data_IF_907033569485
#
_entry.id   IF_907033569485
#
_cell.length_a   1.000
_cell.length_b   1.000
_cell.length_c   1.000
_cell.angle_alpha   90.00
_cell.angle_beta   90.00
_cell.angle_gamma   90.00
#
_symmetry.space_group_name_H-M   'P 1'
#
loop_
_entity.id
_entity.type
_entity.pdbx_description
1 polymer ?
#
# COMPACT_ATOMS: atom_id res chain seq x y z
N UNK A 1 -30.62 33.67 -45.03
CA UNK A 1 -29.70 32.45 -44.74
C UNK A 1 -30.96 31.77 -43.56
N UNK A 2 -30.54 30.37 -43.68
CA UNK A 2 -31.66 29.66 -42.78
C UNK A 2 -31.66 29.44 -41.39
N UNK A 3 -32.91 29.30 -40.82
CA UNK A 3 -33.30 29.67 -39.46
C UNK A 3 -34.76 29.56 -39.59
N UNK A 4 -34.68 27.71 -39.55
CA UNK A 4 -36.35 27.43 -39.58
C UNK A 4 -36.20 26.04 -38.55
N UNK A 5 -37.40 25.55 -37.76
CA UNK A 5 -37.69 24.07 -36.93
C UNK A 5 -37.01 23.34 -35.83
N UNK A 6 -37.03 23.54 -35.15
CA UNK A 6 -36.27 22.69 -33.94
C UNK A 6 -37.34 22.16 -32.77
N UNK A 7 -38.55 22.66 -33.12
CA UNK A 7 -40.18 22.44 -32.12
C UNK A 7 -40.97 21.22 -32.68
N UNK A 8 -40.29 19.78 -32.30
CA UNK A 8 -40.81 18.71 -32.09
C UNK A 8 -40.90 17.66 -31.52
N UNK A 9 -40.15 17.62 -30.27
CA UNK A 9 -39.40 17.03 -29.01
C UNK A 9 -40.77 16.21 -28.66
N UNK A 10 -41.90 17.39 -28.23
CA UNK A 10 -42.70 16.99 -27.27
C UNK A 10 -43.80 15.91 -27.80
N UNK A 11 -44.18 15.64 -28.96
CA UNK A 11 -45.26 14.60 -29.32
C UNK A 11 -44.46 13.46 -29.33
N UNK A 12 -43.49 13.05 -29.13
CA UNK A 12 -42.73 11.88 -29.52
C UNK A 12 -42.94 10.83 -28.04
N UNK A 13 -42.61 12.11 -26.94
CA UNK A 13 -42.46 11.55 -25.80
C UNK A 13 -43.86 10.89 -25.17
N UNK A 14 -44.90 12.03 -25.32
CA UNK A 14 -46.60 11.14 -25.26
C UNK A 14 -46.93 10.33 -25.88
N UNK A 15 -46.28 9.94 -26.98
CA UNK A 15 -47.06 8.92 -27.83
C UNK A 15 -46.31 7.23 -27.25
N UNK A 16 -44.96 7.92 -27.01
CA UNK A 16 -44.14 7.09 -26.18
C UNK A 16 -45.01 5.84 -24.80
N UNK A 17 -44.88 6.84 -24.26
CA UNK A 17 -45.94 6.96 -22.66
C UNK A 17 -47.32 6.50 -23.47
N UNK A 18 -48.42 6.69 -23.93
CA UNK A 18 -49.52 6.12 -24.50
C UNK A 18 -48.87 4.46 -24.68
N UNK A 19 -48.06 4.16 -25.92
CA UNK A 19 -47.86 2.90 -26.34
C UNK A 19 -47.61 2.30 -25.25
N UNK A 20 -46.80 2.64 -23.98
CA UNK A 20 -46.08 2.52 -22.93
C UNK A 20 -47.65 1.68 -22.30
N UNK A 21 -48.17 2.62 -21.99
CA UNK A 21 -49.77 1.63 -21.07
C UNK A 21 -50.06 1.01 -21.44
N UNK A 22 -50.71 1.17 -22.91
CA UNK A 22 -51.12 0.30 -23.81
C UNK A 22 -50.66 -1.18 -23.65
N UNK A 23 -49.41 -1.27 -23.18
CA UNK A 23 -48.21 -2.48 -23.66
C UNK A 23 -49.03 -3.00 -22.23
N UNK A 24 -49.21 -1.96 -21.28
CA UNK A 24 -48.89 -2.89 -19.94
C UNK A 24 -50.15 -3.35 -19.24
N UNK A 25 -51.38 -2.69 -19.96
CA UNK A 25 -52.34 -3.57 -19.90
C UNK A 25 -52.26 -4.94 -21.01
N UNK A 26 -51.56 -5.35 -21.17
CA UNK A 26 -51.82 -6.50 -22.32
C UNK A 26 -51.73 -8.04 -21.16
N UNK A 27 -52.86 -8.63 -21.45
CA UNK A 27 -52.58 -9.73 -20.23
C UNK A 27 -51.85 -10.80 -21.04
N UNK A 28 -50.66 -11.75 -20.76
CA UNK A 28 -49.97 -12.80 -21.28
C UNK A 28 -50.09 -14.13 -20.27
N UNK A 29 -50.59 -15.66 -20.66
CA UNK A 29 -50.21 -16.17 -20.42
C UNK A 29 -48.86 -16.34 -18.91
N UNK A 30 -48.58 -16.90 -17.74
CA UNK A 30 -47.50 -17.18 -17.08
C UNK A 30 -46.82 -18.90 -17.48
N UNK A 31 -45.64 -18.47 -17.68
CA UNK A 31 -44.81 -19.53 -18.23
C UNK A 31 -44.73 -20.85 -17.02
N UNK A 32 -45.13 -20.64 -15.67
CA UNK A 32 -45.45 -21.65 -14.96
C UNK A 32 -46.81 -22.03 -14.65
N UNK A 33 -47.97 -21.36 -14.16
CA UNK A 33 -48.85 -21.77 -14.04
C UNK A 33 -50.19 -21.35 -15.16
N UNK A 34 -49.48 -21.16 -16.20
CA UNK A 34 -50.89 -20.35 -17.68
C UNK A 34 -52.34 -19.49 -17.18
N UNK A 35 -52.30 -19.05 -15.48
CA UNK A 35 -52.96 -17.51 -15.04
C UNK A 35 -52.63 -16.35 -15.75
N UNK A 36 -53.60 -16.02 -16.06
CA UNK A 36 -53.46 -14.60 -16.88
C UNK A 36 -52.54 -13.61 -15.87
N UNK A 37 -51.85 -13.15 -16.54
CA UNK A 37 -50.60 -11.65 -16.34
C UNK A 37 -50.37 -10.62 -16.61
N UNK A 38 -50.24 -9.44 -16.22
CA UNK A 38 -49.89 -8.47 -16.94
C UNK A 38 -48.27 -8.05 -17.43
N UNK A 39 -47.98 -7.87 -19.01
CA UNK A 39 -47.17 -8.28 -19.69
C UNK A 39 -45.81 -7.43 -18.23
N UNK A 40 -46.32 -6.33 -17.72
CA UNK A 40 -45.23 -5.73 -16.50
C UNK A 40 -45.06 -6.35 -15.63
N UNK A 41 -45.83 -7.26 -15.00
CA UNK A 41 -45.90 -8.27 -13.60
C UNK A 41 -44.66 -8.81 -13.42
N UNK A 42 -43.76 -8.20 -12.64
CA UNK A 42 -42.64 -8.81 -11.98
C UNK A 42 -42.87 -10.47 -11.59
N UNK A 43 -43.98 -10.53 -10.71
CA UNK A 43 -44.13 -12.23 -10.04
C UNK A 43 -45.88 -12.21 -10.73
N UNK A 44 -46.16 -13.39 -11.26
CA UNK A 44 -46.95 -13.90 -10.88
C UNK A 44 -47.95 -14.10 -9.83
N UNK A 45 -49.53 -13.39 -9.91
CA UNK A 45 -50.21 -13.33 -8.57
C UNK A 45 -50.75 -14.86 -8.19
N UNK A 46 -50.66 -16.21 -9.15
CA UNK A 46 -51.10 -17.07 -8.93
C UNK A 46 -50.14 -17.90 -8.38
N UNK A 47 -49.03 -18.26 -8.60
CA UNK A 47 -47.53 -19.00 -8.45
C UNK A 47 -46.90 -18.25 -7.47
N UNK A 48 -46.64 -17.25 -7.64
CA UNK A 48 -45.56 -16.20 -6.71
C UNK A 48 -44.33 -16.23 -7.51
N UNK A 49 -44.28 -17.46 -8.79
CA UNK A 49 -42.58 -17.29 -9.62
C UNK A 49 -42.78 -15.86 -10.36
N UNK A 50 -41.23 -15.44 -9.99
CA UNK A 50 -40.82 -14.50 -11.06
C UNK A 50 -40.79 -14.97 -12.47
N UNK A 51 -41.73 -13.55 -12.81
CA UNK A 51 -42.31 -14.25 -14.81
C UNK A 51 -41.20 -12.86 -15.53
N UNK A 52 -40.48 -11.67 -14.81
CA UNK A 52 -39.89 -10.68 -15.40
C UNK A 52 -38.12 -10.93 -15.40
N UNK A 53 -37.46 -11.89 -15.70
CA UNK A 53 -36.20 -11.72 -16.03
C UNK A 53 -35.08 -10.44 -15.80
N UNK A 54 -35.47 -9.73 -16.75
CA UNK A 54 -35.22 -8.17 -17.60
C UNK A 54 -35.15 -7.79 -16.36
N UNK A 55 -36.43 -7.26 -15.76
CA UNK A 55 -36.24 -6.57 -14.59
C UNK A 55 -35.31 -6.83 -13.49
N UNK A 56 -34.95 -8.01 -13.36
CA UNK A 56 -34.10 -8.45 -12.63
C UNK A 56 -32.14 -8.08 -12.50
N UNK A 57 -32.19 -8.90 -14.35
CA UNK A 57 -31.27 -8.15 -15.00
C UNK A 57 -31.19 -6.23 -14.32
N UNK A 58 -31.90 -6.06 -15.14
CA UNK A 58 -31.92 -3.72 -15.12
C UNK A 58 -31.53 -3.92 -13.90
N UNK A 59 -32.12 -4.20 -12.50
CA UNK A 59 -31.97 -3.53 -11.10
C UNK A 59 -30.43 -4.35 -10.81
N UNK A 60 -30.24 -5.21 -11.31
CA UNK A 60 -28.73 -5.79 -10.82
C UNK A 60 -27.65 -4.80 -11.66
N UNK A 61 -27.83 -4.66 -13.00
CA UNK A 61 -26.73 -3.86 -13.48
C UNK A 61 -27.12 -2.38 -13.13
N UNK A 62 -28.34 -1.99 -12.59
CA UNK A 62 -28.16 -0.45 -11.92
C UNK A 62 -27.59 -0.85 -10.39
N UNK A 63 -27.41 -1.61 -9.96
CA UNK A 63 -27.04 -1.81 -8.36
C UNK A 63 -25.40 -2.19 -8.61
N UNK A 64 -25.05 -3.12 -9.88
CA UNK A 64 -23.26 -2.88 -10.11
C UNK A 64 -23.07 -1.37 -10.74
N UNK A 65 -23.93 -0.51 -11.47
CA UNK A 65 -23.42 0.61 -11.99
C UNK A 65 -23.02 1.82 -10.81
N UNK A 66 -23.54 1.71 -10.09
CA UNK A 66 -23.84 2.52 -8.40
C UNK A 66 -22.45 1.65 -7.76
N UNK A 67 -22.50 0.76 -7.68
CA UNK A 67 -21.37 0.28 -6.96
C UNK A 67 -19.81 0.24 -7.42
N UNK A 68 -19.56 0.40 -8.70
CA UNK A 68 -18.50 1.11 -9.08
C UNK A 68 -18.47 2.70 -9.53
N UNK A 69 -19.09 3.19 -8.90
CA UNK A 69 -19.44 4.32 -8.79
C UNK A 69 -18.26 4.72 -7.71
N UNK A 70 -19.05 4.45 -6.33
CA UNK A 70 -18.47 4.19 -5.30
C UNK A 70 -17.09 3.54 -5.01
N UNK A 71 -17.08 2.39 -5.61
CA UNK A 71 -15.81 2.07 -5.48
C UNK A 71 -14.72 2.78 -5.70
N UNK A 72 -15.14 3.45 -7.27
CA UNK A 72 -13.68 4.12 -7.80
C UNK A 72 -13.89 6.00 -6.91
N UNK A 73 -14.65 6.41 -6.52
CA UNK A 73 -14.23 7.46 -5.46
C UNK A 73 -13.62 6.52 -4.32
N UNK A 74 -13.78 5.69 -3.63
CA UNK A 74 -13.00 5.31 -2.50
C UNK A 74 -11.67 5.51 -2.92
N UNK A 75 -11.60 4.84 -4.00
CA UNK A 75 -10.11 4.70 -4.86
C UNK A 75 -9.09 5.56 -4.91
N UNK A 76 -9.73 6.99 -5.28
CA UNK A 76 -9.33 8.24 -5.75
C UNK A 76 -9.51 8.60 -4.16
N UNK A 77 -10.08 8.63 -3.41
CA UNK A 77 -9.74 8.92 -1.80
C UNK A 77 -8.68 8.77 -1.30
N UNK A 78 -8.38 7.08 -1.35
CA UNK A 78 -7.06 6.43 -0.50
C UNK A 78 -6.03 6.50 -1.08
N UNK A 79 -5.89 6.93 -2.96
CA UNK A 79 -4.59 7.15 -3.34
C UNK A 79 -4.18 9.25 -2.99
N UNK A 80 -5.50 9.85 -2.90
CA UNK A 80 -5.08 11.22 -2.63
C UNK A 80 -4.56 10.67 -1.06
N UNK A 81 -5.56 10.21 -0.29
CA UNK A 81 -4.62 9.74 1.42
C UNK A 81 -3.57 9.78 1.87
N UNK A 82 -3.01 8.54 0.81
CA UNK A 82 -1.06 8.01 0.22
C UNK A 82 -0.60 9.17 -0.17
N UNK A 83 -0.84 10.39 -1.22
CA UNK A 83 -0.07 11.63 -0.86
C UNK A 83 0.21 12.47 -0.03
N UNK A 84 -1.09 12.04 0.80
CA UNK A 84 -1.20 13.65 1.55
C UNK A 84 0.27 13.02 3.41
N UNK A 85 -0.48 12.09 3.61
CA UNK A 85 -0.08 10.98 4.41
C UNK A 85 0.86 10.36 4.88
N UNK A 86 2.33 10.96 4.48
CA UNK A 86 3.65 10.41 4.55
C UNK A 86 4.12 9.27 5.31
N UNK A 87 3.75 9.18 6.55
CA UNK A 87 4.37 8.54 7.67
C UNK A 87 3.13 7.48 7.96
N UNK A 88 1.48 7.53 7.70
CA UNK A 88 0.61 6.44 8.59
C UNK A 88 -0.18 5.68 7.71
N UNK A 89 0.82 5.56 6.10
CA UNK A 89 0.79 5.11 4.47
C UNK A 89 -0.01 3.34 4.92
N UNK A 90 1.00 2.65 5.72
CA UNK A 90 0.73 1.07 5.94
C UNK A 90 -0.48 1.05 6.42
N UNK A 91 -1.26 1.36 7.77
CA UNK A 91 -2.54 0.95 8.21
C UNK A 91 -3.91 1.32 7.46
N UNK A 92 -3.74 2.60 6.40
CA UNK A 92 -4.48 3.16 6.13
C UNK A 92 -4.84 1.97 4.69
N UNK A 93 -3.79 1.44 4.04
CA UNK A 93 -3.84 0.79 2.99
C UNK A 93 -4.42 -0.46 2.98
N UNK A 94 -3.61 -1.09 4.81
CA UNK A 94 -4.70 -2.48 4.61
C UNK A 94 -5.98 -2.20 5.32
N UNK A 95 -6.56 -1.38 5.77
CA UNK A 95 -8.05 -0.77 6.00
C UNK A 95 -8.93 -0.90 4.60
N UNK A 96 -8.14 -0.17 3.95
CA UNK A 96 -8.80 -0.17 2.34
C UNK A 96 -9.16 -1.76 1.73
N UNK A 97 -7.99 -2.16 1.89
CA UNK A 97 -7.89 -3.39 1.41
C UNK A 97 -8.57 -4.69 1.82
N UNK A 98 -9.00 -4.62 3.34
CA UNK A 98 -10.12 -5.30 4.17
C UNK A 98 -11.17 -4.94 4.36
N UNK A 99 -11.26 -3.57 3.96
CA UNK A 99 -12.96 -3.26 3.46
C UNK A 99 -13.02 -3.46 2.09
N UNK A 100 -12.58 -3.59 1.02
CA UNK A 100 -12.70 -4.00 -0.43
C UNK A 100 -12.78 -5.64 -0.60
N UNK A 101 -12.06 -6.44 0.02
CA UNK A 101 -12.31 -7.67 0.53
C UNK A 101 -13.72 -8.03 1.01
N UNK A 102 -13.90 -7.78 2.26
CA UNK A 102 -15.24 -7.88 2.98
C UNK A 102 -16.78 -7.20 2.02
N UNK A 103 -16.15 -5.74 1.30
CA UNK A 103 -16.95 -5.98 0.29
C UNK A 103 -17.55 -6.36 -0.93
N UNK A 104 -16.47 -7.72 -1.21
CA UNK A 104 -16.85 -8.41 -2.53
C UNK A 104 -17.06 -9.51 -2.13
N UNK A 105 -16.50 -9.99 -0.80
CA UNK A 105 -17.52 -11.18 0.07
C UNK A 105 -18.67 -11.18 0.53
N UNK A 106 -19.38 -10.16 0.87
CA UNK A 106 -20.56 -9.91 1.28
C UNK A 106 -21.73 -10.65 0.07
N UNK A 107 -22.01 -11.78 -0.13
CA UNK A 107 -22.91 -12.46 -0.77
C UNK A 107 -24.38 -11.48 -1.13
N UNK A 108 -24.77 -11.30 -2.13
CA UNK A 108 -26.09 -10.61 -1.97
C UNK A 108 -27.44 -11.55 -2.22
N UNK A 109 -27.27 -12.05 -0.47
CA UNK A 109 -28.54 -13.23 -0.64
C UNK A 109 -29.62 -12.59 -0.78
N UNK A 110 -30.75 -13.18 -1.68
CA UNK A 110 -32.34 -12.64 -2.56
C UNK A 110 -32.83 -12.49 -1.17
N UNK A 111 -34.03 -11.33 -1.18
CA UNK A 111 -34.73 -11.15 0.35
C UNK A 111 -35.28 -12.69 0.49
N UNK A 112 -35.00 -13.07 1.90
CA UNK A 112 -35.71 -14.10 2.50
C UNK A 112 -37.09 -14.18 1.97
N UNK A 113 -37.80 -14.98 1.67
CA UNK A 113 -39.20 -15.31 1.69
C UNK A 113 -39.94 -15.26 2.87
N UNK A 114 -40.82 -14.71 3.58
CA UNK A 114 -41.83 -14.57 4.41
C UNK A 114 -42.73 -15.97 4.17
N UNK A 115 -42.82 -16.84 4.98
CA UNK A 115 -43.84 -18.00 5.11
C UNK A 115 -44.07 -19.01 3.97
N UNK A 116 -43.15 -20.36 4.19
CA UNK A 116 -43.34 -21.29 3.01
C UNK A 116 -44.63 -22.01 2.90
N UNK A 117 -45.37 -21.86 1.74
CA UNK A 117 -46.45 -23.26 2.05
C UNK A 117 -45.62 -24.40 1.86
N UNK A 118 -45.58 -25.96 2.14
CA UNK A 118 -44.86 -26.96 2.15
C UNK A 118 -44.79 -27.18 0.22
N UNK A 119 -43.89 -26.55 -0.47
CA UNK A 119 -43.56 -27.17 -1.73
C UNK A 119 -42.75 -28.56 -1.55
N UNK A 120 -43.64 -29.49 -2.25
CA UNK A 120 -43.14 -30.96 -2.79
C UNK A 120 -41.39 -30.99 -3.12
N UNK A 121 -40.68 -31.79 -2.28
CA UNK A 121 -39.28 -31.62 -2.43
C UNK A 121 -38.83 -32.20 -3.87
N UNK A 122 -39.46 -32.97 -4.66
CA UNK A 122 -39.51 -33.01 -6.27
C UNK A 122 -39.17 -32.18 -6.55
N UNK A 123 -40.00 -31.06 -6.68
CA UNK A 123 -40.18 -29.12 -7.04
C UNK A 123 -38.81 -28.73 -6.57
N UNK A 124 -38.25 -29.24 -5.37
CA UNK A 124 -36.59 -27.78 -4.99
C UNK A 124 -36.06 -29.12 -5.75
N UNK A 125 -35.85 -30.39 -5.94
CA UNK A 125 -34.65 -31.02 -6.65
C UNK A 125 -34.90 -30.77 -8.11
N UNK A 126 -35.76 -30.44 -8.78
CA UNK A 126 -35.79 -29.85 -10.20
C UNK A 126 -35.75 -28.68 -10.20
N UNK A 127 -35.89 -27.42 -9.45
CA UNK A 127 -35.60 -26.13 -9.23
C UNK A 127 -34.17 -26.17 -9.01
N UNK A 128 -33.30 -26.43 -8.51
CA UNK A 128 -31.93 -27.20 -8.50
C UNK A 128 -30.98 -27.57 -9.49
N UNK A 129 -31.57 -28.60 -10.39
CA UNK A 129 -31.16 -29.04 -11.60
C UNK A 129 -31.00 -27.93 -12.34
N UNK A 130 -32.52 -27.40 -12.76
CA UNK A 130 -32.76 -26.23 -14.05
C UNK A 130 -31.93 -24.78 -13.48
N UNK A 131 -31.38 -24.49 -12.36
CA UNK A 131 -30.07 -23.38 -12.20
C UNK A 131 -28.93 -23.64 -12.63
N UNK A 132 -28.24 -24.62 -12.76
CA UNK A 132 -27.21 -25.21 -13.27
C UNK A 132 -26.81 -24.89 -14.38
N UNK A 133 -27.66 -24.22 -15.63
CA UNK A 133 -27.88 -24.20 -16.88
C UNK A 133 -27.89 -22.22 -17.13
N UNK A 134 -28.50 -22.30 -16.27
CA UNK A 134 -28.06 -20.57 -16.09
C UNK A 134 -25.84 -20.27 -16.58
N UNK A 135 -25.54 -20.67 -17.19
CA UNK A 135 -24.31 -20.41 -17.08
C UNK A 135 -23.96 -18.59 -17.70
N UNK A 136 -23.86 -18.06 -16.73
CA UNK A 136 -23.61 -16.90 -16.85
C UNK A 136 -22.55 -16.65 -17.74
N UNK A 137 -22.82 -15.77 -19.64
CA UNK A 137 -21.58 -15.72 -20.21
C UNK A 137 -20.67 -14.82 -19.44
N UNK A 138 -19.52 -15.73 -19.03
CA UNK A 138 -18.36 -14.41 -18.92
C UNK A 138 -18.20 -13.46 -19.59
N UNK A 139 -18.29 -12.11 -19.60
CA UNK A 139 -18.09 -11.20 -20.82
C UNK A 139 -16.77 -11.78 -21.08
N UNK A 140 -16.71 -12.28 -22.66
CA UNK A 140 -15.66 -12.05 -23.50
C UNK A 140 -14.50 -10.55 -23.31
N UNK A 141 -13.53 -10.87 -21.97
CA UNK A 141 -12.77 -9.79 -21.71
C UNK A 141 -11.89 -9.44 -23.09
N UNK A 142 -12.23 -8.49 -24.39
CA UNK A 142 -11.59 -8.43 -25.17
C UNK A 142 -10.27 -7.49 -24.54
N UNK A 143 -9.42 -7.75 -24.64
CA UNK A 143 -8.09 -6.95 -24.82
C UNK A 143 -8.15 -5.49 -23.79
N UNK A 144 -8.82 -4.92 -22.37
CA UNK A 144 -8.45 -4.22 -21.86
C UNK A 144 -7.39 -4.83 -20.82
N UNK A 145 -6.25 -4.12 -20.82
CA UNK A 145 -5.48 -4.09 -20.22
C UNK A 145 -5.71 -3.74 -18.36
N UNK A 146 -5.63 -5.22 -18.05
CA UNK A 146 -5.84 -5.40 -16.48
C UNK A 146 -4.93 -4.58 -15.74
N UNK A 147 -4.63 -3.56 -15.63
CA UNK A 147 -3.95 -2.50 -14.20
C UNK A 147 -4.42 -3.31 -13.33
N UNK A 148 -3.76 -4.18 -12.63
CA UNK A 148 -4.06 -4.99 -11.65
C UNK A 148 -3.15 -4.15 -10.19
N UNK A 149 -4.87 -3.42 -9.38
CA UNK A 149 -4.66 -3.22 -8.76
C UNK A 149 -3.40 -3.13 -7.85
N UNK A 150 -3.47 -4.60 -7.63
CA UNK A 150 -2.52 -5.22 -6.81
C UNK A 150 -1.47 -5.31 -6.81
N UNK A 151 -0.29 -4.90 -8.44
CA UNK A 151 0.82 -4.46 -8.28
C UNK A 151 1.71 -3.51 -7.49
N UNK A 152 1.30 -1.98 -7.35
CA UNK A 152 1.88 -1.55 -6.40
C UNK A 152 1.96 -1.91 -4.96
N UNK A 153 1.11 -2.42 -4.19
CA UNK A 153 1.01 -3.21 -3.23
C UNK A 153 1.69 -4.14 -2.94
N UNK A 154 2.06 -5.03 -4.03
CA UNK A 154 2.94 -5.81 -3.75
C UNK A 154 4.33 -5.45 -3.92
N UNK A 155 4.63 -4.76 -4.91
CA UNK A 155 5.92 -3.99 -4.74
C UNK A 155 6.33 -3.31 -3.84
N UNK A 156 5.22 -2.38 -2.83
CA UNK A 156 5.70 -2.13 -1.79
C UNK A 156 6.00 -3.06 -0.91
N UNK A 157 5.02 -4.23 -0.43
CA UNK A 157 5.38 -5.33 0.50
C UNK A 157 7.15 -5.89 0.29
N UNK A 158 7.29 -5.92 -1.19
CA UNK A 158 8.77 -6.61 -1.79
C UNK A 158 9.57 -5.54 -1.16
N UNK A 159 9.65 -4.39 -1.61
CA UNK A 159 10.34 -3.29 -1.13
C UNK A 159 10.45 -3.03 0.46
N UNK A 160 9.59 -2.92 0.72
CA UNK A 160 9.72 -2.95 2.83
C UNK A 160 10.34 -4.43 3.30
N UNK A 161 9.62 -5.46 2.52
CA UNK A 161 10.84 -6.92 3.25
C UNK A 161 12.46 -6.36 3.18
N UNK A 162 12.60 -6.29 1.97
CA UNK A 162 13.76 -5.98 1.17
C UNK A 162 14.83 -5.39 2.21
N UNK A 163 14.31 -4.15 2.48
CA UNK A 163 14.82 -3.42 3.47
C UNK A 163 15.24 -3.87 5.00
N UNK A 164 13.92 -4.88 5.17
CA UNK A 164 14.68 -5.20 6.61
C UNK A 164 14.94 -6.40 6.69
N UNK A 165 15.46 -7.52 5.79
CA UNK A 165 16.00 -8.29 5.72
C UNK A 165 17.49 -8.11 4.86
N UNK A 166 17.89 -7.30 4.34
CA UNK A 166 19.09 -6.89 3.75
C UNK A 166 19.70 -5.73 4.44
N UNK A 167 19.12 -5.08 5.46
CA UNK A 167 19.55 -3.98 5.86
C UNK A 167 19.56 -3.72 7.51
N UNK A 168 18.21 -3.52 7.99
CA UNK A 168 17.75 -3.63 9.57
C UNK A 168 18.14 -4.90 9.91
N UNK A 169 18.03 -6.20 9.94
CA UNK A 169 18.25 -6.90 10.42
C UNK A 169 19.95 -7.68 10.62
N UNK A 170 20.89 -7.69 9.73
CA UNK A 170 22.47 -7.43 9.70
C UNK A 170 22.56 -6.05 10.96
N UNK A 171 22.03 -4.96 11.36
CA UNK A 171 22.16 -3.65 11.71
C UNK A 171 21.34 -4.29 13.39
N UNK A 172 20.26 -5.25 13.38
CA UNK A 172 19.69 -5.68 14.77
C UNK A 172 20.83 -6.45 15.05
N UNK A 173 21.23 -7.74 14.07
CA UNK A 173 22.60 -8.62 14.57
C UNK A 173 23.60 -7.79 15.27
N UNK A 174 24.15 -6.97 14.45
CA UNK A 174 25.20 -6.36 15.44
C UNK A 174 25.02 -5.46 16.99
N UNK A 175 23.54 -4.95 17.13
CA UNK A 175 22.83 -3.99 18.25
C UNK A 175 23.02 -5.41 19.66
N UNK A 176 22.26 -6.41 19.18
CA UNK A 176 22.26 -7.56 19.69
C UNK A 176 23.64 -7.93 19.84
N UNK A 177 24.58 -8.62 19.27
CA UNK A 177 25.67 -9.29 19.63
C UNK A 177 26.55 -8.92 20.59
N UNK A 178 26.80 -7.20 21.11
CA UNK A 178 27.44 -6.50 22.02
C UNK A 178 26.81 -5.84 23.00
N UNK A 179 26.58 -5.88 23.59
CA UNK A 179 25.89 -5.19 25.10
C UNK A 179 26.37 -4.17 25.50
N UNK A 180 27.66 -3.44 25.11
CA UNK A 180 28.00 -1.72 24.86
C UNK A 180 27.06 -1.31 23.94
N UNK A 181 26.46 -1.95 23.35
CA UNK A 181 25.57 -1.35 22.58
C UNK A 181 24.01 -1.28 22.67
N UNK A 182 23.78 -2.10 24.13
CA UNK A 182 22.51 -1.75 24.62
C UNK A 182 22.11 -0.26 24.98
N UNK A 183 21.09 0.49 24.22
CA UNK A 183 20.67 1.42 24.32
C UNK A 183 20.43 2.50 23.09
N UNK A 184 21.37 1.98 22.56
CA UNK A 184 21.74 2.43 21.20
C UNK A 184 20.13 1.87 20.55
N UNK A 185 19.29 3.17 19.43
CA UNK A 185 18.79 2.73 18.51
C UNK A 185 18.82 2.98 17.02
N UNK A 186 19.39 1.97 15.94
CA UNK A 186 19.88 2.82 14.71
C UNK A 186 18.97 1.98 13.54
N UNK A 187 17.94 2.52 12.71
CA UNK A 187 17.49 2.26 11.43
C UNK A 187 18.08 2.84 10.12
N UNK A 188 18.25 1.50 9.54
CA UNK A 188 18.94 1.26 8.33
C UNK A 188 18.06 0.35 7.09
N UNK A 189 17.99 1.71 5.97
CA UNK A 189 17.00 1.01 5.08
C UNK A 189 17.61 2.07 3.87
N UNK A 190 17.17 1.46 2.65
CA UNK A 190 16.86 2.51 1.20
C UNK A 190 16.56 3.49 1.09
N UNK A 191 17.38 4.46 0.31
CA UNK A 191 16.75 5.66 0.33
C UNK A 191 15.33 5.63 -0.36
N UNK A 192 14.25 6.52 0.34
CA UNK A 192 12.92 6.29 0.28
C UNK A 192 12.25 5.21 0.37
N UNK A 193 12.83 4.15 0.68
CA UNK A 193 12.41 2.93 1.22
C UNK A 193 12.73 1.70 -0.09
N UNK A 194 13.28 2.96 -1.02
CA UNK A 194 12.64 2.00 -2.71
C UNK A 194 13.79 1.95 -3.45
N UNK A 195 14.83 2.71 -3.37
CA UNK A 195 16.28 3.09 -4.16
C UNK A 195 17.11 2.08 -4.22
N UNK A 196 17.01 1.28 -4.38
CA UNK A 196 18.65 0.39 -4.26
C UNK A 196 19.54 0.88 -4.42
N UNK A 197 21.21 0.83 -3.43
CA UNK A 197 22.19 0.98 -3.94
C UNK A 197 22.41 2.62 -2.93
N UNK A 198 21.37 3.38 -2.33
CA UNK A 198 21.89 4.15 -1.32
C UNK A 198 21.44 3.90 0.15
N UNK A 199 22.39 3.54 0.93
CA UNK A 199 21.83 3.18 2.46
C UNK A 199 21.79 4.40 3.36
N UNK A 200 20.64 4.50 4.04
CA UNK A 200 20.73 5.72 5.30
C UNK A 200 20.62 4.71 6.38
N UNK A 201 21.74 5.00 6.91
CA UNK A 201 22.02 4.98 8.64
C UNK A 201 21.86 5.81 9.21
N UNK A 202 20.47 5.73 10.54
CA UNK A 202 19.46 6.57 10.92
C UNK A 202 19.91 5.99 12.34
N UNK A 203 20.17 6.74 12.98
CA UNK A 203 20.45 6.55 14.45
C UNK A 203 19.23 7.56 15.14
N UNK A 204 18.68 7.04 15.36
CA UNK A 204 17.26 7.02 16.27
C UNK A 204 17.77 7.81 17.67
N UNK A 205 18.15 6.99 18.55
CA UNK A 205 18.27 6.96 19.84
C UNK A 205 19.54 6.80 20.46
N UNK A 206 19.80 7.15 21.34
CA UNK A 206 20.97 7.08 22.43
C UNK A 206 20.82 6.87 23.97
N UNK A 207 21.04 6.33 24.71
CA UNK A 207 21.32 6.52 26.05
C UNK A 207 21.92 7.29 26.92
N UNK A 208 22.22 7.77 27.72
CA UNK A 208 23.45 8.81 28.51
C UNK A 208 24.60 8.13 28.65
N UNK A 209 24.39 6.38 28.79
CA UNK A 209 25.50 5.55 29.27
C UNK A 209 26.29 5.21 27.87
N UNK A 210 26.22 5.43 26.98
CA UNK A 210 26.76 5.45 25.38
C UNK A 210 27.53 6.14 25.23
N UNK A 211 28.66 5.65 24.88
CA UNK A 211 29.84 6.60 24.58
C UNK A 211 29.80 6.73 22.88
N UNK A 212 30.72 7.92 22.56
CA UNK A 212 31.12 7.85 21.12
C UNK A 212 31.82 6.63 20.31
N UNK A 213 32.69 5.94 20.76
CA UNK A 213 33.38 5.00 20.66
C UNK A 213 32.47 3.69 20.58
N UNK A 214 30.96 3.44 21.27
CA UNK A 214 30.18 2.76 20.76
C UNK A 214 29.46 2.70 19.78
N UNK A 215 29.22 4.13 19.34
CA UNK A 215 28.16 4.73 18.36
C UNK A 215 29.54 4.55 16.87
N UNK A 216 30.56 4.66 17.15
CA UNK A 216 31.42 4.57 15.94
C UNK A 216 31.60 3.02 15.77
N UNK A 217 31.82 2.17 16.62
CA UNK A 217 32.08 0.27 16.54
C UNK A 217 31.01 -0.07 16.13
N UNK A 218 29.49 0.02 16.92
CA UNK A 218 28.70 0.03 15.99
C UNK A 218 27.95 -0.21 14.52
N UNK A 219 28.76 1.43 13.81
CA UNK A 219 28.51 1.99 12.64
C UNK A 219 29.81 0.43 11.82
N UNK A 220 30.77 1.02 12.35
CA UNK A 220 31.88 -0.20 11.83
C UNK A 220 31.91 -1.34 11.86
N UNK A 221 31.27 -2.19 12.75
CA UNK A 221 30.21 -3.60 12.62
C UNK A 221 29.16 -3.61 11.36
N UNK A 222 28.40 -2.79 11.47
CA UNK A 222 27.67 -2.60 10.35
C UNK A 222 28.17 -2.34 8.83
N UNK A 223 29.31 -1.84 9.18
CA UNK A 223 29.90 -1.84 7.44
C UNK A 223 30.68 -2.90 7.44
N UNK A 224 31.35 -3.70 8.45
CA UNK A 224 32.12 -5.05 8.10
C UNK A 224 30.78 -6.22 7.44
N UNK A 225 29.67 -6.09 8.14
CA UNK A 225 28.85 -7.20 7.94
C UNK A 225 28.05 -6.81 6.50
N UNK A 226 27.81 -5.79 5.92
CA UNK A 226 26.90 -5.37 4.52
C UNK A 226 27.80 -4.96 3.55
N UNK A 227 29.57 -4.96 3.97
CA UNK A 227 30.81 -4.81 2.96
C UNK A 227 30.69 -5.84 1.46
N UNK A 228 29.96 -7.22 1.29
CA UNK A 228 29.73 -7.74 0.15
C UNK A 228 29.03 -7.09 -0.94
N UNK A 229 27.90 -6.11 -0.53
CA UNK A 229 26.89 -5.66 -1.11
C UNK A 229 27.21 -4.93 -1.63
N UNK A 230 26.65 -4.66 -2.84
CA UNK A 230 26.98 -3.54 -3.76
C UNK A 230 26.20 -1.82 -3.39
N UNK A 231 26.73 -1.25 -2.68
CA UNK A 231 26.06 0.01 -2.46
C UNK A 231 27.08 1.05 -3.33
N UNK A 232 26.13 1.87 -3.45
CA UNK A 232 26.70 3.10 -4.47
C UNK A 232 26.79 4.24 -3.35
N UNK A 233 25.92 4.54 -2.15
CA UNK A 233 26.09 5.81 -1.43
C UNK A 233 25.70 5.40 0.04
N UNK A 234 26.43 5.54 1.21
CA UNK A 234 25.78 5.92 2.34
C UNK A 234 25.68 7.09 3.03
N UNK A 235 24.64 7.56 3.81
CA UNK A 235 23.99 8.36 3.95
C UNK A 235 23.91 8.40 5.56
N UNK A 236 24.71 9.24 6.48
CA UNK A 236 24.64 9.14 8.35
C UNK A 236 23.51 9.78 8.39
N UNK A 237 22.74 9.93 9.08
CA UNK A 237 21.25 10.46 9.90
C UNK A 237 21.21 10.35 10.98
N UNK A 238 21.02 11.49 11.41
CA UNK A 238 20.43 11.77 12.85
C UNK A 238 18.77 12.32 13.32
N UNK A 239 18.27 10.96 13.82
CA UNK A 239 16.35 11.36 13.65
C UNK A 239 15.78 11.90 12.20
N UNK A 240 16.41 11.32 11.51
CA UNK A 240 15.60 11.06 9.95
C UNK A 240 16.18 12.66 9.37
N UNK A 241 17.34 13.16 9.84
CA UNK A 241 18.14 14.10 9.18
C UNK A 241 19.35 14.14 8.98
N UNK A 242 19.79 13.70 7.45
CA UNK A 242 20.71 13.42 6.83
C UNK A 242 22.09 14.23 7.17
N UNK A 243 23.50 14.11 7.62
CA UNK A 243 24.36 15.12 8.41
C UNK A 243 25.32 14.96 7.64
N UNK A 244 25.93 12.95 6.87
CA UNK A 244 27.33 12.90 6.31
C UNK A 244 26.81 12.43 5.22
N UNK A 245 27.82 11.97 4.38
CA UNK A 245 27.30 11.18 3.23
C UNK A 245 28.84 10.64 3.07
N UNK A 246 29.09 9.10 2.52
CA UNK A 246 29.95 8.43 1.96
C UNK A 246 30.02 7.65 1.02
N UNK A 247 30.86 7.50 0.10
CA UNK A 247 30.82 6.60 -1.27
C UNK A 247 31.18 5.11 -0.65
N UNK A 248 30.22 4.80 -1.19
CA UNK A 248 29.94 3.28 -1.31
C UNK A 248 31.17 2.13 -1.18
N UNK A 249 31.98 2.14 -2.21
CA UNK A 249 33.26 1.65 -2.03
C UNK A 249 34.17 1.73 -1.16
N UNK A 250 34.37 3.03 -0.83
CA UNK A 250 34.69 3.76 0.05
C UNK A 250 34.28 2.97 1.24
N UNK A 251 33.13 3.16 1.94
CA UNK A 251 31.95 2.23 2.89
C UNK A 251 32.21 1.03 2.91
N UNK A 252 32.62 0.36 1.85
CA UNK A 252 33.03 -1.35 1.96
C UNK A 252 34.60 -1.21 2.29
N UNK A 253 35.42 -0.62 1.89
CA UNK A 253 36.68 -0.66 2.44
C UNK A 253 37.13 -0.09 3.94
N UNK A 254 35.77 0.49 4.51
CA UNK A 254 36.11 0.93 5.88
C UNK A 254 35.61 -0.53 6.43
N UNK A 255 34.60 -1.44 6.15
CA UNK A 255 34.55 -2.57 6.33
C UNK A 255 35.85 -3.80 6.55
N UNK A 256 36.12 -3.59 5.12
CA UNK A 256 37.57 -4.47 5.12
C UNK A 256 38.37 -4.03 6.07
N UNK A 257 38.81 -2.99 6.32
CA UNK A 257 40.04 -2.65 6.94
C UNK A 257 39.70 -2.67 8.26
N UNK A 258 37.99 -2.36 8.92
CA UNK A 258 38.15 -2.97 10.20
C UNK A 258 38.09 -4.35 10.05
N UNK A 259 37.53 -4.86 9.51
CA UNK A 259 37.40 -6.61 9.72
C UNK A 259 39.36 -7.14 9.75
N UNK A 260 39.83 -6.66 8.72
CA UNK A 260 41.71 -6.59 9.38
C UNK A 260 42.31 -6.35 10.66
N UNK A 261 41.31 -5.38 11.78
CA UNK A 261 41.53 -4.60 12.67
C UNK A 261 42.96 -3.59 12.60
N UNK A 262 42.96 -2.95 11.41
CA UNK A 262 43.56 -1.66 11.01
C UNK A 262 42.84 -0.46 11.45
N UNK A 263 43.31 -0.40 12.77
CA UNK A 263 42.85 0.77 13.53
C UNK A 263 42.94 2.02 13.16
N UNK A 264 44.33 2.58 12.68
CA UNK A 264 44.67 3.76 12.10
C UNK A 264 43.73 4.04 10.80
N UNK A 265 43.33 3.23 9.98
CA UNK A 265 42.37 3.10 9.17
C UNK A 265 41.35 3.67 9.48
N UNK A 266 40.67 3.04 10.15
CA UNK A 266 38.97 3.60 10.99
C UNK A 266 38.73 4.43 11.93
N UNK A 267 40.12 4.87 12.31
CA UNK A 267 39.65 5.86 14.00
C UNK A 267 40.62 6.99 13.47
N UNK A 268 41.26 7.26 13.11
CA UNK A 268 42.18 8.49 12.48
C UNK A 268 41.32 9.17 10.81
N UNK A 269 41.70 8.13 10.14
CA UNK A 269 41.24 8.49 8.51
C UNK A 269 39.96 8.78 7.97
N UNK A 270 38.87 8.03 9.06
CA UNK A 270 37.30 7.96 8.94
C UNK A 270 36.94 9.62 9.19
N UNK A 271 37.34 10.16 9.72
CA UNK A 271 36.28 11.70 9.71
C UNK A 271 36.54 12.15 8.55
N UNK A 272 37.56 11.91 7.75
CA UNK A 272 38.26 12.90 6.64
C UNK A 272 37.21 11.95 5.48
N UNK A 273 36.50 10.86 5.54
CA UNK A 273 35.80 10.19 4.56
C UNK A 273 34.43 10.37 4.33
N UNK A 274 34.08 11.46 5.05
CA UNK A 274 32.82 11.83 5.07
C UNK A 274 32.44 12.88 4.51
N UNK A 275 31.32 13.36 3.79
CA UNK A 275 31.04 14.36 3.14
C UNK A 275 30.11 15.27 4.12
N UNK A 276 29.83 16.09 4.55
CA UNK A 276 29.09 16.81 5.00
C UNK A 276 28.23 17.25 4.04
N UNK A 277 26.60 17.16 4.34
CA UNK A 277 25.39 17.48 2.89
C UNK A 277 25.45 18.80 3.43
N UNK A 278 25.61 19.56 4.98
CA UNK A 278 25.34 20.68 4.97
C UNK A 278 27.15 21.38 5.06
N UNK A 279 27.52 22.51 4.83
CA UNK A 279 28.70 23.69 4.70
C UNK A 279 28.93 23.28 6.51
N UNK A 280 29.55 22.47 7.16
CA UNK A 280 30.01 22.83 8.10
C UNK A 280 31.68 22.92 8.01
N UNK A 281 31.81 23.85 8.86
CA UNK A 281 33.53 24.35 8.90
C UNK A 281 33.96 23.37 9.78
N UNK A 282 34.48 22.35 9.06
CA UNK A 282 35.44 21.10 10.06
C UNK A 282 37.12 21.99 9.49
N UNK A 283 37.52 22.64 10.48
CA UNK A 283 38.41 23.27 10.78
C UNK A 283 38.93 22.32 10.36
N UNK A 284 40.45 22.08 9.52
CA UNK A 284 41.44 20.51 9.61
C UNK A 284 42.78 20.89 10.58
N UNK A 285 42.52 21.93 11.62
CA UNK A 285 43.46 21.62 12.07
C UNK A 285 43.79 21.48 13.66
N UNK A 286 42.79 19.94 14.03
CA UNK A 286 43.25 19.68 15.31
C UNK A 286 44.14 18.14 15.11
N UNK A 287 44.33 17.42 16.29
CA UNK A 287 44.81 16.03 16.06
C UNK A 287 43.66 15.32 15.40
N UNK A 288 44.25 14.50 14.90
CA UNK A 288 43.26 13.30 14.36
C UNK A 288 42.20 12.64 15.48
N UNK A 289 42.79 12.39 16.49
CA UNK A 289 41.80 12.32 17.70
C UNK A 289 40.85 13.35 17.92
N UNK A 290 41.16 14.35 18.11
CA UNK A 290 40.34 15.91 18.22
C UNK A 290 39.11 15.83 16.85
N UNK A 291 39.55 15.09 15.63
CA UNK A 291 38.77 15.25 14.28
C UNK A 291 37.60 14.41 14.45
N UNK A 292 38.15 13.09 15.44
CA UNK A 292 36.92 12.05 15.59
C UNK A 292 35.70 12.48 16.25
N UNK A 293 36.06 13.24 17.41
CA UNK A 293 35.84 13.59 18.39
C UNK A 293 34.60 14.62 18.20
N UNK A 294 35.29 15.46 17.00
CA UNK A 294 34.36 17.04 16.44
C UNK A 294 33.24 16.03 15.45
N UNK A 295 33.79 14.84 14.88
CA UNK A 295 32.88 14.13 13.87
C UNK A 295 31.51 13.75 14.49
N UNK A 296 31.57 13.24 15.45
CA UNK A 296 30.84 12.92 16.55
C UNK A 296 29.46 13.78 17.20
N UNK A 297 30.42 14.94 17.04
CA UNK A 297 29.55 15.73 18.18
C UNK A 297 28.66 16.44 16.92
N UNK A 298 29.29 16.09 15.71
CA UNK A 298 28.74 17.04 14.38
C UNK A 298 27.61 16.28 13.59
N UNK A 299 27.56 15.00 14.54
CA UNK A 299 26.69 13.55 13.68
C UNK A 299 25.40 13.73 14.78
N UNK A 300 25.39 13.66 15.79
CA UNK A 300 24.16 13.46 16.83
C UNK A 300 24.77 14.56 18.03
N UNK A 301 26.20 14.83 18.69
CA UNK A 301 25.97 15.87 19.85
C UNK A 301 24.85 17.02 20.16
N UNK A 302 25.05 18.00 19.10
CA UNK A 302 24.42 19.00 19.21
C UNK A 302 23.47 18.90 19.77
N UNK A 303 22.16 17.67 19.89
CA UNK A 303 20.92 17.54 20.58
C UNK A 303 21.61 17.64 21.69
N UNK A 304 20.32 18.17 23.13
CA UNK A 304 20.24 18.81 24.08
C UNK A 304 20.62 17.66 25.01
N UNK A 305 20.09 16.20 24.61
CA UNK A 305 19.60 14.80 24.91
C UNK A 305 21.11 13.98 24.57
N UNK A 306 22.19 14.47 23.53
CA UNK A 306 23.26 13.93 23.43
C UNK A 306 24.52 14.36 24.22
N UNK A 307 24.57 15.73 24.48
CA UNK A 307 25.38 16.39 24.60
C UNK A 307 26.03 16.06 25.73
N UNK A 308 25.87 14.78 26.78
CA UNK A 308 26.44 14.20 27.59
C UNK A 308 27.47 13.03 27.38
N UNK A 309 26.81 12.36 26.25
CA UNK A 309 27.72 11.26 25.30
C UNK A 309 28.51 11.92 24.42
N UNK A 310 28.52 13.10 24.14
CA UNK A 310 29.29 14.04 23.04
C UNK A 310 30.87 14.29 23.45
N UNK A 311 30.78 14.52 25.42
CA UNK A 311 31.45 14.95 26.26
C UNK A 311 32.47 13.87 26.76
N UNK A 312 31.87 12.59 27.01
CA UNK A 312 32.85 11.88 27.64
C UNK A 312 33.55 10.53 26.85
N UNK A 313 34.40 11.72 26.48
CA UNK A 313 35.75 10.56 25.73
C UNK A 313 36.63 10.76 26.75
#
# INVERSE_FOLDING_TARGET
>A
MILINSAQPKRRAEDLASAKRRAADQVVPCQFCKGEIRMDAIRCRHCSEIVNEDYYRQRAQRVRARVNYASWVAYIFGLGALLVFRPVGLLSVAAGLLLSIVYYAIPVEPPQLAARKKIPLSTRLRRQMKLERVAIPIPHLRSKRLIFVGTPLVAALIGYSANVFLLQEPMNQVLHDNAAFNGMRVSTHYEYWIVPGVVVYDLRDLSVRQTPIDVHTALLEFAKRVRERKISRVQLSYRGTTKFEIDGATFRRLGDEYARQNFDYVLYKFPHLFHATKASHVNDSGSARDALVQFHREWYGRDLLTRTVANGL
#
